data_IF_458446695950
#
_entry.id   IF_458446695950
#
_cell.length_a   1.000
_cell.length_b   1.000
_cell.length_c   1.000
_cell.angle_alpha   90.00
_cell.angle_beta   90.00
_cell.angle_gamma   90.00
#
_symmetry.space_group_name_H-M   'P 1'
#
loop_
_entity.id
_entity.type
_entity.pdbx_description
1 polymer ?
#
# COMPACT_ATOMS: atom_id res chain seq x y z
N UNK A 1 -19.96 3.00 -1.09
CA UNK A 1 -19.20 3.79 -1.85
C UNK A 1 -18.35 2.46 -2.55
N UNK A 2 -18.01 2.27 -3.61
CA UNK A 2 -17.42 1.41 -4.58
C UNK A 2 -15.72 1.01 -4.39
N UNK A 3 -15.24 -0.01 -3.63
CA UNK A 3 -14.17 -0.04 -2.97
C UNK A 3 -13.31 -0.71 -4.35
N UNK A 4 -14.15 -1.15 -5.65
CA UNK A 4 -13.68 -1.52 -6.65
C UNK A 4 -12.89 -0.12 -8.07
N UNK A 5 -13.26 0.91 -7.50
CA UNK A 5 -13.24 2.26 -8.10
C UNK A 5 -11.72 2.61 -7.61
N UNK A 6 -10.75 3.17 -8.81
CA UNK A 6 -9.40 3.34 -8.89
C UNK A 6 -9.37 4.88 -7.99
N UNK A 7 -8.88 5.24 -7.42
CA UNK A 7 -8.42 6.30 -6.35
C UNK A 7 -7.09 6.85 -6.56
N UNK A 8 -6.88 8.08 -7.14
CA UNK A 8 -5.55 8.28 -6.83
C UNK A 8 -5.08 9.32 -5.90
N UNK A 9 -4.19 9.20 -5.15
CA UNK A 9 -4.04 9.99 -3.72
C UNK A 9 -2.42 10.74 -4.21
N UNK A 10 -2.47 12.15 -3.51
CA UNK A 10 -1.06 12.62 -3.82
C UNK A 10 -0.43 12.67 -2.53
N UNK A 11 0.60 11.83 -2.61
CA UNK A 11 1.72 11.68 -1.60
C UNK A 11 2.76 12.11 -1.11
N UNK A 12 3.55 12.66 -0.18
CA UNK A 12 4.43 13.74 -0.55
C UNK A 12 5.86 12.05 0.71
N UNK A 13 6.65 11.47 -0.17
CA UNK A 13 7.32 10.44 0.48
C UNK A 13 8.96 11.27 0.30
N UNK A 14 9.52 10.89 1.55
CA UNK A 14 10.78 11.75 2.09
C UNK A 14 10.85 12.62 1.38
N UNK A 15 10.36 14.10 1.12
CA UNK A 15 10.44 15.13 0.60
C UNK A 15 9.75 15.51 -1.05
N UNK A 16 9.84 14.34 -1.20
CA UNK A 16 8.96 14.09 -2.95
C UNK A 16 7.69 14.04 -3.50
N UNK A 17 7.08 14.80 -4.11
CA UNK A 17 6.02 14.82 -4.65
C UNK A 17 5.54 13.79 -5.03
N UNK A 18 4.62 12.75 -5.13
CA UNK A 18 4.20 11.90 -6.16
C UNK A 18 2.62 11.53 -5.69
N UNK A 19 2.03 10.37 -6.42
CA UNK A 19 1.23 9.85 -6.99
C UNK A 19 0.89 8.62 -6.75
N UNK A 20 0.01 8.10 -6.18
CA UNK A 20 -0.16 6.46 -6.70
C UNK A 20 -1.79 6.49 -6.78
N UNK A 21 -2.07 5.47 -8.00
CA UNK A 21 -3.67 5.07 -8.02
C UNK A 21 -3.83 3.53 -7.92
N UNK A 22 -4.64 3.14 -6.81
CA UNK A 22 -5.07 1.93 -6.30
C UNK A 22 -6.62 2.16 -6.52
N UNK A 23 -7.18 0.46 -6.48
CA UNK A 23 -8.56 0.41 -6.11
C UNK A 23 -8.76 0.83 -4.46
N UNK A 24 -9.99 1.15 -4.01
CA UNK A 24 -10.38 1.38 -2.68
C UNK A 24 -9.77 0.08 -2.08
N UNK A 25 -9.96 -0.96 -2.21
CA UNK A 25 -10.27 -2.05 -1.60
C UNK A 25 -8.65 -2.03 -1.30
N UNK A 26 -7.66 -1.57 -2.18
CA UNK A 26 -6.18 -2.12 -1.49
C UNK A 26 -6.23 -0.58 -0.99
N UNK A 27 -6.08 0.20 -1.39
CA UNK A 27 -5.59 2.10 0.27
C UNK A 27 -6.27 1.29 1.50
N UNK A 28 -7.94 0.50 1.65
CA UNK A 28 -8.30 -0.25 2.99
C UNK A 28 -6.91 -1.15 3.47
N UNK A 29 -6.43 -1.85 2.80
CA UNK A 29 -5.35 -2.98 2.83
C UNK A 29 -4.44 -2.27 3.52
N UNK A 30 -3.88 -0.70 2.96
CA UNK A 30 -2.49 -0.83 3.20
C UNK A 30 -2.83 -0.10 4.72
N UNK A 31 -4.23 1.01 5.20
CA UNK A 31 -4.34 1.41 6.13
C UNK A 31 -4.19 0.27 7.34
N UNK A 32 -5.09 -0.61 7.18
CA UNK A 32 -4.62 -1.80 8.01
C UNK A 32 -3.50 -2.47 8.42
N UNK A 33 -2.58 -2.76 7.22
CA UNK A 33 -1.42 -2.93 7.29
C UNK A 33 -0.38 -2.46 8.30
N UNK A 34 -0.43 -0.80 7.61
CA UNK A 34 0.15 0.30 8.59
C UNK A 34 -0.26 0.11 10.17
N UNK A 35 -1.80 0.02 10.82
CA UNK A 35 -2.00 0.00 11.79
C UNK A 35 -1.12 -1.71 12.39
N UNK A 36 -1.53 -2.07 11.67
CA UNK A 36 -0.74 -3.63 12.37
C UNK A 36 1.03 -3.47 12.76
N UNK A 37 1.38 -2.90 11.96
CA UNK A 37 2.91 -2.38 12.12
C UNK A 37 3.27 -1.45 13.09
N UNK A 38 1.97 -0.68 13.73
CA UNK A 38 2.42 0.72 14.03
C UNK A 38 2.73 2.05 13.28
N UNK A 39 2.59 1.76 12.49
CA UNK A 39 3.12 3.34 10.92
C UNK A 39 2.07 3.74 10.40
N UNK A 40 2.07 4.93 10.76
CA UNK A 40 1.34 5.74 9.26
C UNK A 40 1.45 5.01 8.00
N UNK A 41 0.25 5.49 7.33
CA UNK A 41 0.15 5.47 6.28
C UNK A 41 0.91 5.93 4.97
N UNK A 42 1.49 6.73 5.59
CA UNK A 42 2.47 7.72 4.48
C UNK A 42 3.62 7.00 5.19
N UNK A 43 4.21 6.61 6.42
CA UNK A 43 5.28 5.88 6.53
C UNK A 43 5.36 4.38 5.95
N UNK A 44 4.47 3.73 5.90
CA UNK A 44 4.58 2.89 5.14
C UNK A 44 4.81 2.32 3.84
N UNK A 45 3.84 3.54 3.29
CA UNK A 45 4.29 3.76 1.64
C UNK A 45 5.56 4.19 1.21
N UNK A 46 6.57 5.40 2.31
CA UNK A 46 7.50 5.32 1.94
C UNK A 46 8.61 4.50 2.28
N UNK A 47 8.40 3.37 3.18
CA UNK A 47 8.87 2.36 3.28
C UNK A 47 9.16 1.27 1.67
N UNK A 48 7.78 1.25 1.48
CA UNK A 48 7.81 -0.09 0.21
C UNK A 48 8.52 0.80 -0.95
N UNK A 49 8.32 2.44 -1.40
CA UNK A 49 9.03 3.36 -2.26
C UNK A 49 10.17 3.15 -2.11
N UNK A 50 11.06 3.38 -1.18
CA UNK A 50 12.63 3.13 -1.02
C UNK A 50 13.05 1.94 -1.45
N UNK A 51 12.14 0.65 -1.60
CA UNK A 51 12.73 -0.76 -1.78
C UNK A 51 12.36 -0.52 -3.61
N UNK A 52 11.12 -0.08 -3.82
CA UNK A 52 10.85 -0.50 -5.40
C UNK A 52 11.64 -0.72 -6.47
N UNK A 53 10.91 -1.26 -7.63
CA UNK A 53 11.99 -1.61 -8.71
C UNK A 53 11.16 -1.39 -9.98
N UNK A 54 9.95 -1.12 -9.92
CA UNK A 54 8.67 -0.30 -10.67
C UNK A 54 8.02 0.56 -10.50
N UNK A 55 6.51 0.82 -11.13
CA UNK A 55 6.14 1.92 -10.48
C UNK A 55 5.72 1.62 -8.85
N UNK A 56 4.97 3.26 -8.08
CA UNK A 56 4.55 2.93 -7.16
C UNK A 56 3.19 2.17 -6.75
N UNK A 57 2.22 2.39 -7.85
CA UNK A 57 0.90 1.53 -8.00
C UNK A 57 1.22 0.17 -7.45
N UNK A 58 1.85 -0.37 -8.75
CA UNK A 58 2.47 -1.82 -8.58
C UNK A 58 3.00 -2.16 -7.25
N UNK A 59 3.77 -1.43 -7.46
CA UNK A 59 4.71 -1.69 -5.56
C UNK A 59 3.89 -2.10 -4.63
N UNK A 60 2.52 -1.26 -4.62
CA UNK A 60 1.92 -1.34 -3.34
C UNK A 60 0.76 -2.56 -3.65
N UNK A 61 0.66 -2.23 -4.41
CA UNK A 61 -0.69 -4.06 -4.78
C UNK A 61 0.37 -5.18 -4.63
N UNK A 62 1.91 -5.22 -5.10
CA UNK A 62 2.34 -6.67 -4.59
C UNK A 62 2.81 -6.84 -3.33
N UNK A 63 2.76 -5.34 -2.41
CA UNK A 63 2.74 -5.66 -1.13
C UNK A 63 1.49 -6.30 -0.37
N UNK A 64 0.47 -5.26 -1.01
CA UNK A 64 -0.41 -5.80 -0.13
C UNK A 64 -0.75 -7.62 -0.54
N UNK A 65 -0.59 -7.98 -1.80
CA UNK A 65 -0.53 -9.09 -2.16
C UNK A 65 0.02 -10.03 -1.08
N UNK A 66 1.42 -9.98 -1.40
CA UNK A 66 2.13 -10.63 -0.32
C UNK A 66 2.15 -10.89 0.97
N UNK A 67 1.64 -9.45 1.55
CA UNK A 67 0.90 -9.89 3.16
C UNK A 67 0.00 -10.68 2.94
N UNK A 68 -1.34 -10.66 2.59
CA UNK A 68 -2.01 -11.88 2.23
C UNK A 68 -2.07 -12.74 2.46
N UNK A 69 -0.97 -13.04 1.30
CA UNK A 69 -0.20 -14.49 0.96
C UNK A 69 0.51 -15.27 2.77
N UNK A 70 0.82 -14.04 3.08
CA UNK A 70 1.50 -15.15 4.69
C UNK A 70 0.67 -15.04 5.27
N UNK A 71 -0.33 -14.30 6.13
CA UNK A 71 -1.28 -14.75 6.61
C UNK A 71 -1.88 -15.52 6.62
N UNK A 72 -2.22 -16.03 4.97
CA UNK A 72 -2.95 -17.15 4.37
C UNK A 72 -2.12 -18.41 4.89
N UNK A 73 -0.66 -18.33 4.82
CA UNK A 73 -0.10 -19.30 5.19
C UNK A 73 -0.32 -19.84 6.40
N UNK A 74 -0.30 -18.95 6.93
CA UNK A 74 -0.24 -18.69 8.95
C UNK A 74 -1.40 -19.50 9.72
N UNK A 75 -2.16 -19.35 8.25
CA UNK A 75 -4.17 -20.26 9.31
C UNK A 75 -4.03 -21.40 8.97
N UNK A 76 -2.64 -22.35 8.39
CA UNK A 76 -2.78 -23.87 7.74
C UNK A 76 -2.79 -24.43 9.14
#
# INVERSE_FOLDING_TARGET
MDKTEIQKRSLLLAGHRTSASLEGAFWDELVRLALTRGLSLNKLITEIDATRTGNLSSALRLYVLEALRAASADLK
#
